data_IF_894832863509
#
_entry.id   IF_894832863509
#
_cell.length_a   1.000
_cell.length_b   1.000
_cell.length_c   1.000
_cell.angle_alpha   90.00
_cell.angle_beta   90.00
_cell.angle_gamma   90.00
#
_symmetry.space_group_name_H-M   'P 1'
#
loop_
_entity.id
_entity.type
_entity.pdbx_description
1 polymer ?
#
# COMPACT_ATOMS: atom_id res chain seq x y z
N UNK A 1 22.62 -6.64 -37.27
CA UNK A 1 21.68 -6.06 -37.38
C UNK A 1 20.57 -6.70 -37.04
N UNK A 2 20.39 -8.00 -37.28
CA UNK A 2 19.18 -9.03 -37.14
C UNK A 2 18.61 -9.14 -35.13
N UNK A 3 19.40 -8.27 -34.22
CA UNK A 3 19.55 -8.63 -33.12
C UNK A 3 18.85 -7.04 -32.81
N UNK A 4 18.71 -6.29 -33.39
CA UNK A 4 18.41 -4.87 -32.94
C UNK A 4 16.62 -4.87 -32.17
N UNK A 5 16.10 -5.78 -33.45
CA UNK A 5 14.38 -5.51 -32.80
C UNK A 5 14.33 -6.14 -31.56
N UNK A 6 15.14 -7.20 -31.29
CA UNK A 6 15.18 -7.83 -30.19
C UNK A 6 15.22 -7.13 -28.64
N UNK A 7 16.34 -5.90 -28.35
CA UNK A 7 16.76 -4.89 -28.23
C UNK A 7 15.73 -4.04 -27.92
N UNK A 8 15.14 -3.85 -29.13
CA UNK A 8 14.16 -2.66 -28.70
C UNK A 8 12.88 -2.71 -28.06
N UNK A 9 12.55 -3.94 -28.60
CA UNK A 9 11.58 -4.70 -27.72
C UNK A 9 11.45 -5.05 -26.16
N UNK A 10 12.87 -4.98 -25.80
CA UNK A 10 13.09 -5.25 -24.25
C UNK A 10 13.22 -3.89 -23.90
N UNK A 11 13.80 -3.04 -24.68
CA UNK A 11 13.54 -1.86 -23.52
C UNK A 11 12.39 -1.13 -23.40
N UNK A 12 11.13 -1.55 -24.58
CA UNK A 12 9.89 -1.15 -24.36
C UNK A 12 9.01 -1.39 -23.11
N UNK A 13 9.78 -2.75 -22.51
CA UNK A 13 8.91 -3.75 -21.34
C UNK A 13 9.29 -2.82 -20.36
N UNK A 14 10.86 -2.82 -20.21
CA UNK A 14 11.13 -1.72 -19.34
C UNK A 14 10.91 -0.47 -18.86
N UNK A 15 10.62 0.20 -19.39
CA UNK A 15 9.84 1.54 -19.60
C UNK A 15 8.83 1.73 -19.97
N UNK A 16 7.79 1.07 -19.84
CA UNK A 16 6.08 1.04 -19.91
C UNK A 16 5.86 1.04 -18.18
N UNK A 17 6.09 1.39 -17.17
CA UNK A 17 5.53 2.02 -15.58
C UNK A 17 5.70 3.02 -16.13
N UNK A 18 6.16 4.25 -16.76
CA UNK A 18 6.13 5.45 -16.94
C UNK A 18 5.16 6.12 -17.64
N UNK A 19 3.57 4.94 -18.00
CA UNK A 19 2.54 6.01 -18.50
C UNK A 19 1.65 6.66 -17.25
N UNK A 20 1.01 7.95 -17.15
CA UNK A 20 0.37 8.41 -16.09
C UNK A 20 -0.90 7.81 -16.27
N UNK A 21 -0.42 6.37 -15.35
CA UNK A 21 -2.05 5.94 -15.58
C UNK A 21 -2.79 6.54 -14.22
N UNK A 22 -3.88 6.85 -14.46
CA UNK A 22 -4.68 7.43 -13.92
C UNK A 22 -4.95 6.53 -12.48
N UNK A 23 -4.25 6.32 -11.28
CA UNK A 23 -4.67 5.22 -10.18
C UNK A 23 -5.85 5.40 -9.82
N UNK A 24 -6.36 6.81 -9.47
CA UNK A 24 -7.27 7.38 -8.96
C UNK A 24 -8.74 6.73 -8.75
N UNK A 25 -8.99 6.06 -7.99
CA UNK A 25 -10.69 5.80 -7.18
C UNK A 25 -11.13 7.06 -7.40
N UNK A 26 -12.15 7.17 -7.54
CA UNK A 26 -12.78 8.39 -7.51
C UNK A 26 -13.19 8.85 -5.98
N UNK A 27 -13.33 9.86 -5.64
CA UNK A 27 -13.26 10.38 -4.49
C UNK A 27 -14.82 9.85 -3.65
N UNK A 28 -15.37 9.72 -4.53
CA UNK A 28 -16.82 8.76 -4.06
C UNK A 28 -16.49 7.36 -4.16
N UNK A 29 -15.75 6.95 -4.74
CA UNK A 29 -15.11 5.13 -5.12
C UNK A 29 -14.64 4.66 -3.66
N UNK A 30 -14.28 6.13 -2.91
CA UNK A 30 -13.16 5.89 -1.67
C UNK A 30 -13.93 5.03 -0.12
N UNK A 31 -15.10 5.78 -0.55
CA UNK A 31 -15.97 5.33 0.81
C UNK A 31 -16.28 3.26 0.86
N UNK A 32 -16.22 3.13 -0.51
CA UNK A 32 -16.28 1.22 -0.19
C UNK A 32 -14.59 0.81 0.67
N UNK A 33 -13.60 1.91 0.13
CA UNK A 33 -12.56 1.06 1.25
C UNK A 33 -12.96 1.89 2.33
N UNK A 34 -14.03 2.36 2.99
CA UNK A 34 -14.00 2.56 4.53
C UNK A 34 -15.18 2.02 5.36
N UNK A 35 -15.33 0.74 4.94
CA UNK A 35 -15.89 -0.59 6.12
C UNK A 35 -15.48 -0.47 7.56
N UNK A 36 -16.37 -0.36 8.00
CA UNK A 36 -16.07 -0.65 9.61
C UNK A 36 -15.02 -1.65 9.84
N UNK A 37 -15.35 -2.92 8.93
CA UNK A 37 -14.80 -4.38 8.86
C UNK A 37 -13.43 -4.15 8.70
N UNK A 38 -13.10 -3.23 7.47
CA UNK A 38 -11.63 -3.22 7.01
C UNK A 38 -10.60 -2.58 8.71
N UNK A 39 -11.17 -1.86 9.29
CA UNK A 39 -10.43 -1.10 10.32
C UNK A 39 -10.06 -2.08 11.29
N UNK A 40 -8.53 -1.94 11.15
CA UNK A 40 -7.54 -3.06 11.52
C UNK A 40 -7.38 -2.49 13.01
N UNK A 41 -8.09 -1.65 13.50
CA UNK A 41 -7.82 -1.25 15.30
C UNK A 41 -9.45 -0.86 15.45
N UNK A 42 -10.34 -1.83 15.15
CA UNK A 42 -11.81 -1.98 15.63
C UNK A 42 -12.03 -1.53 17.12
N UNK A 43 -10.97 -2.30 17.99
CA UNK A 43 -10.97 -2.38 19.15
C UNK A 43 -9.58 -1.88 20.20
N UNK A 44 -9.85 -0.84 20.88
CA UNK A 44 -8.43 -0.21 21.08
C UNK A 44 -7.50 -1.14 22.39
N UNK A 45 -7.81 -2.30 22.97
CA UNK A 45 -7.59 -2.67 24.37
C UNK A 45 -6.72 -3.59 23.00
N UNK A 46 -7.66 -4.96 22.41
CA UNK A 46 -6.61 -5.52 21.48
C UNK A 46 -5.86 -4.93 20.90
N UNK A 47 -5.71 -3.63 20.12
CA UNK A 47 -4.81 -3.03 19.13
C UNK A 47 -3.62 -2.50 20.04
N UNK A 48 -3.73 -2.27 21.14
CA UNK A 48 -2.76 -1.46 22.20
C UNK A 48 -2.20 -2.97 22.58
N UNK A 49 -2.81 -4.01 22.82
CA UNK A 49 -2.10 -5.27 23.12
C UNK A 49 -0.98 -5.97 21.89
N UNK A 50 -1.53 -5.50 21.10
CA UNK A 50 -0.89 -6.05 19.50
C UNK A 50 0.53 -5.63 19.34
N UNK A 51 0.19 -4.34 19.25
CA UNK A 51 1.12 -2.86 19.38
C UNK A 51 2.40 -3.70 20.19
N UNK A 52 2.04 -3.47 21.43
CA UNK A 52 2.93 -4.14 22.85
C UNK A 52 4.09 -5.11 22.17
N UNK A 53 3.12 -6.01 21.91
CA UNK A 53 3.78 -7.65 21.32
C UNK A 53 4.49 -7.11 20.06
N UNK A 54 3.74 -6.88 19.39
CA UNK A 54 5.15 -6.27 17.99
C UNK A 54 6.20 -5.34 18.51
N UNK A 55 6.07 -4.86 19.11
CA UNK A 55 7.34 -3.67 19.79
C UNK A 55 8.13 -4.24 20.36
N UNK A 56 7.82 -5.70 21.29
CA UNK A 56 8.59 -5.85 22.01
C UNK A 56 9.22 -7.16 21.09
N UNK A 57 8.72 -7.49 19.79
CA UNK A 57 8.84 -8.86 19.47
C UNK A 57 10.00 -8.56 17.83
N UNK A 58 9.75 -7.13 17.40
CA UNK A 58 9.71 -6.87 16.44
C UNK A 58 10.80 -5.45 16.19
N UNK A 59 11.73 -5.36 17.54
CA UNK A 59 12.50 -4.20 18.32
C UNK A 59 13.38 -3.34 16.95
N UNK A 60 13.59 -4.05 15.98
CA UNK A 60 14.51 -3.88 14.57
C UNK A 60 14.15 -2.95 14.00
N UNK A 61 12.99 -2.06 13.91
CA UNK A 61 12.31 -1.00 13.54
C UNK A 61 11.89 -0.64 14.27
N UNK A 62 12.14 0.71 15.09
CA UNK A 62 10.89 1.86 15.43
C UNK A 62 9.97 2.67 14.42
N UNK A 63 9.10 2.03 14.18
CA UNK A 63 7.73 2.94 13.61
C UNK A 63 6.94 2.12 13.32
N UNK A 64 5.93 2.41 14.84
CA UNK A 64 4.55 1.77 14.12
C UNK A 64 3.61 2.31 13.16
N UNK A 65 3.22 1.44 12.27
CA UNK A 65 2.82 2.05 11.12
C UNK A 65 1.12 3.01 11.45
N UNK A 66 1.65 4.07 10.26
CA UNK A 66 0.39 5.11 10.65
C UNK A 66 -0.92 4.46 10.40
N UNK A 67 -1.57 4.63 11.94
CA UNK A 67 -2.92 4.17 12.57
C UNK A 67 -3.69 4.99 11.15
N UNK A 68 -4.74 3.54 10.62
CA UNK A 68 -5.70 4.17 9.51
C UNK A 68 -6.08 2.71 9.20
N UNK A 69 -7.04 2.46 9.05
CA UNK A 69 -8.04 1.18 8.29
C UNK A 69 -9.12 2.53 7.60
N UNK A 70 -9.27 2.71 6.37
CA UNK A 70 -10.42 3.17 6.26
C UNK A 70 -9.91 4.41 5.33
N UNK A 71 -10.09 5.11 3.61
CA UNK A 71 -9.89 6.14 2.97
C UNK A 71 -8.02 6.48 2.67
N UNK A 72 -7.33 6.06 3.66
CA UNK A 72 -5.68 6.72 3.61
C UNK A 72 -5.59 8.02 4.06
N UNK A 73 -6.80 8.64 4.46
CA UNK A 73 -6.18 9.68 4.75
C UNK A 73 -5.93 10.27 6.16
N UNK A 74 -4.17 10.01 6.37
CA UNK A 74 -3.59 10.89 7.34
C UNK A 74 -2.97 11.85 7.28
#
# INVERSE_FOLDING_TARGET
MKRLPLLILVAAFVFSGCSSWEPWVKPYERENLSDPIMNVGRDPVVSAYHHHVFETRESARGAGSVSGGGCGCN
#
